data_IF_932115542122
#
_entry.id   IF_932115542122
#
_cell.length_a   1.000
_cell.length_b   1.000
_cell.length_c   1.000
_cell.angle_alpha   90.00
_cell.angle_beta   90.00
_cell.angle_gamma   90.00
#
_symmetry.space_group_name_H-M   'P 1'
#
loop_
_entity.id
_entity.type
_entity.pdbx_description
1 polymer ?
#
# COMPACT_ATOMS: atom_id res chain seq x y z
N UNK A 1 6.61 33.00 10.84
CA UNK A 1 6.16 31.61 10.11
C UNK A 1 5.17 31.58 9.34
N UNK A 2 5.22 31.22 7.66
CA UNK A 2 4.06 31.35 6.93
C UNK A 2 4.77 29.99 5.64
N UNK A 3 3.53 29.23 5.11
CA UNK A 3 3.27 28.83 4.38
C UNK A 3 4.59 28.27 3.06
N UNK A 4 4.88 29.62 2.35
CA UNK A 4 6.69 29.98 2.27
C UNK A 4 7.27 29.29 2.39
N UNK A 5 7.87 29.42 4.14
CA UNK A 5 8.90 28.85 4.79
C UNK A 5 8.43 27.29 5.22
N UNK A 6 7.18 26.82 5.21
CA UNK A 6 6.75 25.32 4.99
C UNK A 6 6.92 24.85 3.96
N UNK A 7 7.11 25.15 2.40
CA UNK A 7 7.76 24.86 1.18
C UNK A 7 8.68 24.74 0.98
N UNK A 8 9.29 25.36 1.85
CA UNK A 8 10.94 25.73 1.48
C UNK A 8 11.25 24.49 2.26
N UNK A 9 11.08 24.27 3.37
CA UNK A 9 11.65 23.27 4.45
C UNK A 9 11.18 22.25 3.66
N UNK A 10 10.22 21.74 3.09
CA UNK A 10 10.09 20.51 2.45
C UNK A 10 10.59 20.04 1.74
N UNK A 11 10.59 21.12 0.70
CA UNK A 11 11.54 20.77 -0.72
C UNK A 11 13.61 20.79 -0.07
N UNK A 12 13.48 21.51 1.00
CA UNK A 12 15.43 21.23 1.68
C UNK A 12 15.29 19.71 2.24
N UNK A 13 14.38 19.03 2.77
CA UNK A 13 13.85 17.75 3.65
C UNK A 13 14.27 16.93 2.64
N UNK A 14 13.59 16.79 1.42
CA UNK A 14 12.87 16.00 0.22
C UNK A 14 14.54 16.03 -0.21
N UNK A 15 15.20 16.97 -1.00
CA UNK A 15 16.74 17.12 -1.67
C UNK A 15 17.55 16.59 -0.27
N UNK A 16 17.70 16.81 0.95
CA UNK A 16 19.40 16.61 1.82
C UNK A 16 19.79 17.49 1.29
N UNK A 17 19.80 18.76 0.68
CA UNK A 17 20.47 19.47 0.10
C UNK A 17 19.61 21.26 0.00
N UNK A 18 20.10 22.50 0.58
CA UNK A 18 19.99 23.76 0.79
C UNK A 18 19.83 23.99 -0.65
N UNK A 19 21.14 23.86 -1.47
CA UNK A 19 21.71 24.50 -3.10
C UNK A 19 20.79 23.47 -4.34
N UNK A 20 20.03 22.56 -4.03
CA UNK A 20 19.50 21.85 -5.18
C UNK A 20 17.69 22.33 -4.81
N UNK A 21 17.37 22.41 -3.28
CA UNK A 21 16.16 22.80 -2.93
C UNK A 21 16.18 24.49 -3.91
N UNK A 22 16.85 25.32 -3.30
CA UNK A 22 17.01 26.67 -3.91
C UNK A 22 16.90 26.36 -5.64
N UNK A 23 17.54 25.55 -6.21
CA UNK A 23 17.00 25.21 -7.71
C UNK A 23 15.98 24.94 -8.35
N UNK A 24 15.52 24.32 -7.31
CA UNK A 24 14.16 23.81 -7.60
C UNK A 24 13.02 24.73 -7.25
N UNK A 25 12.82 25.46 -6.12
CA UNK A 25 12.41 26.53 -5.81
C UNK A 25 12.58 27.72 -6.40
N UNK A 26 13.47 27.93 -7.68
CA UNK A 26 14.13 29.15 -8.16
C UNK A 26 14.70 30.47 -7.50
N UNK A 27 14.76 29.85 -6.10
CA UNK A 27 15.45 30.90 -5.16
C UNK A 27 16.85 30.74 -5.24
N UNK A 28 17.63 32.37 -4.78
CA UNK A 28 18.94 32.30 -4.41
C UNK A 28 19.04 31.45 -2.87
N UNK A 29 20.01 30.55 -2.63
CA UNK A 29 20.38 29.78 -1.52
C UNK A 29 20.43 30.36 0.06
N UNK A 30 20.90 31.63 0.02
CA UNK A 30 20.53 32.60 1.50
C UNK A 30 19.39 32.64 1.42
N UNK A 31 18.41 33.19 0.46
CA UNK A 31 17.01 33.02 0.94
C UNK A 31 16.59 31.68 1.13
N UNK A 32 16.71 30.77 0.83
CA UNK A 32 16.34 29.17 1.37
C UNK A 32 16.88 29.17 2.61
N UNK A 33 18.30 29.10 2.82
CA UNK A 33 18.80 29.33 4.31
C UNK A 33 18.69 29.88 5.20
N UNK A 34 18.07 31.13 4.93
CA UNK A 34 17.41 31.84 6.07
C UNK A 34 15.89 31.75 6.49
N UNK A 35 15.41 31.19 5.36
CA UNK A 35 13.78 30.83 5.50
C UNK A 35 13.70 28.90 6.84
N UNK A 36 15.04 28.62 6.38
CA UNK A 36 14.97 27.48 7.52
C UNK A 36 15.46 27.91 8.41
N UNK A 37 16.16 28.85 8.75
CA UNK A 37 17.40 29.15 9.98
C UNK A 37 15.87 30.26 10.79
N UNK A 38 14.99 30.81 10.17
CA UNK A 38 13.19 31.13 10.54
C UNK A 38 12.41 30.97 11.23
N UNK A 39 12.41 29.24 10.51
CA UNK A 39 11.90 28.42 11.36
C UNK A 39 11.98 27.99 12.57
N UNK A 40 13.43 27.34 12.32
CA UNK A 40 14.02 27.05 13.46
C UNK A 40 14.16 28.02 14.89
N UNK A 41 14.25 29.29 14.59
CA UNK A 41 14.27 30.11 15.77
C UNK A 41 12.41 30.41 15.82
N UNK A 42 11.91 30.14 14.86
CA UNK A 42 10.02 30.29 15.81
C UNK A 42 9.85 29.35 16.78
N UNK A 43 10.27 28.05 16.34
CA UNK A 43 9.74 27.38 17.00
C UNK A 43 11.09 26.57 18.27
N UNK A 44 12.22 27.76 18.45
CA UNK A 44 12.91 27.25 19.23
C UNK A 44 14.23 25.64 18.88
N UNK A 45 13.63 25.07 18.37
CA UNK A 45 14.01 23.81 17.73
C UNK A 45 15.32 23.70 16.61
N UNK A 46 15.88 23.06 16.25
CA UNK A 46 16.83 22.57 14.94
C UNK A 46 15.96 21.26 14.10
N UNK A 47 15.94 21.70 13.25
CA UNK A 47 14.93 20.75 12.18
C UNK A 47 16.34 20.09 11.19
N UNK A 48 17.04 20.71 11.19
CA UNK A 48 18.04 20.05 9.94
C UNK A 48 19.75 20.24 10.88
N UNK A 49 20.66 19.17 11.16
CA UNK A 49 22.17 18.97 11.25
C UNK A 49 22.90 19.03 10.56
N UNK A 50 24.19 19.56 10.71
CA UNK A 50 25.04 19.17 9.24
C UNK A 50 25.92 18.12 9.57
N UNK A 51 25.95 17.76 8.59
CA UNK A 51 26.76 16.14 8.61
C UNK A 51 28.19 16.50 7.24
N UNK A 52 29.19 17.19 8.03
CA UNK A 52 30.22 17.16 6.82
C UNK A 52 29.67 18.22 5.69
N UNK A 53 29.74 17.70 5.11
CA UNK A 53 29.69 18.97 3.60
C UNK A 53 27.85 18.86 3.52
N UNK A 54 26.97 17.86 4.14
CA UNK A 54 25.82 17.80 3.75
C UNK A 54 24.42 19.02 4.96
N UNK A 55 23.54 18.46 5.28
CA UNK A 55 22.31 18.73 6.03
C UNK A 55 21.84 17.02 6.16
N UNK A 56 21.03 17.04 6.99
CA UNK A 56 20.23 15.86 7.49
C UNK A 56 19.27 16.54 8.13
N UNK A 57 18.09 15.94 8.46
CA UNK A 57 16.99 16.19 9.20
C UNK A 57 17.19 15.83 10.49
N UNK A 58 16.86 16.53 11.62
CA UNK A 58 16.69 15.58 13.19
C UNK A 58 15.37 14.71 13.34
N UNK A 59 15.48 14.82 14.37
CA UNK A 59 14.06 13.80 15.01
C UNK A 59 12.44 14.80 14.68
N UNK A 60 13.22 15.83 15.40
CA UNK A 60 11.99 16.58 15.21
C UNK A 60 11.76 17.32 13.88
N UNK A 61 12.87 17.34 13.00
CA UNK A 61 12.79 18.31 11.53
C UNK A 61 11.80 16.68 10.70
N UNK A 62 12.03 15.53 11.07
CA UNK A 62 11.15 14.34 10.24
C UNK A 62 9.64 14.08 10.98
N UNK A 63 9.47 15.17 11.93
CA UNK A 63 8.00 15.02 12.38
C UNK A 63 7.65 16.15 11.92
N UNK A 64 8.10 17.57 12.02
CA UNK A 64 7.89 18.40 11.57
C UNK A 64 7.59 18.45 10.09
N UNK A 65 8.04 17.52 9.11
CA UNK A 65 8.20 17.43 7.84
C UNK A 65 6.93 16.54 7.58
N UNK A 66 6.67 15.46 8.35
CA UNK A 66 5.19 14.79 8.24
C UNK A 66 3.76 15.63 8.03
N UNK A 67 3.95 17.07 9.09
CA UNK A 67 2.86 17.94 9.12
C UNK A 67 2.24 19.07 7.59
N UNK A 68 4.16 19.57 7.90
CA UNK A 68 4.62 20.66 6.74
C UNK A 68 3.87 19.90 5.21
N UNK A 69 4.78 18.78 4.72
CA UNK A 69 4.29 18.36 3.38
C UNK A 69 2.63 17.97 3.76
N UNK A 70 1.91 17.90 4.35
CA UNK A 70 0.38 17.71 4.33
C UNK A 70 -0.07 19.27 4.02
N UNK A 71 0.38 19.72 5.11
CA UNK A 71 -0.25 21.27 4.83
C UNK A 71 0.29 21.96 3.53
N UNK A 72 1.39 22.26 3.23
CA UNK A 72 1.86 22.66 1.78
C UNK A 72 0.56 22.08 0.42
N UNK A 73 0.74 20.34 0.58
CA UNK A 73 -0.27 19.60 -0.21
C UNK A 73 -1.82 20.46 -0.70
N UNK A 74 -2.33 20.39 1.28
CA UNK A 74 -3.47 21.08 0.94
C UNK A 74 -3.99 21.81 0.43
N UNK A 75 -3.06 22.85 0.45
CA UNK A 75 -2.99 24.38 0.13
C UNK A 75 -2.74 24.42 -1.24
N UNK A 76 -1.61 23.77 -1.91
CA UNK A 76 -1.68 23.44 -3.40
C UNK A 76 -3.19 22.62 -4.11
N UNK A 77 -3.67 22.02 -3.39
CA UNK A 77 -5.00 21.04 -3.90
C UNK A 77 -6.23 22.17 -3.77
N UNK A 78 -6.27 23.00 -2.80
CA UNK A 78 -7.02 24.24 -2.77
C UNK A 78 -6.92 24.88 -3.49
N UNK A 79 -5.62 25.96 -4.34
CA UNK A 79 -5.61 26.56 -5.05
C UNK A 79 -6.15 25.71 -6.47
N UNK A 80 -5.24 24.67 -6.53
CA UNK A 80 -6.02 23.77 -8.03
C UNK A 80 -7.44 24.03 -8.06
N UNK A 81 -8.14 23.84 -6.84
CA UNK A 81 -10.13 23.72 -7.09
C UNK A 81 -10.03 24.73 -7.34
N UNK A 82 -9.61 25.99 -6.69
CA UNK A 82 -10.33 26.90 -6.71
C UNK A 82 -9.79 27.95 -8.26
N UNK A 83 -8.85 27.93 -8.59
CA UNK A 83 -8.32 27.93 -9.68
C UNK A 83 -9.07 27.26 -10.73
N UNK A 84 -9.87 26.23 -10.61
CA UNK A 84 -10.18 25.02 -11.76
C UNK A 84 -11.95 24.39 -11.01
N UNK A 85 -12.55 26.06 -10.36
CA UNK A 85 -13.54 25.40 -9.87
C UNK A 85 -14.67 24.91 -10.54
N UNK A 86 -14.43 24.99 -12.23
CA UNK A 86 -15.53 23.91 -12.77
C UNK A 86 -15.12 22.76 -13.81
N UNK A 87 -14.05 22.63 -12.62
CA UNK A 87 -13.57 21.22 -13.31
C UNK A 87 -12.99 20.16 -11.77
N UNK A 88 -13.71 18.88 -11.95
CA UNK A 88 -14.23 18.47 -11.19
C UNK A 88 -13.05 17.91 -10.24
N UNK A 89 -12.45 17.25 -8.69
CA UNK A 89 -11.19 17.00 -8.72
C UNK A 89 -10.92 15.60 -8.70
N UNK A 90 -9.62 14.74 -8.58
CA UNK A 90 -8.93 13.90 -9.17
C UNK A 90 -8.67 13.21 -7.42
N UNK A 91 -8.85 12.04 -7.57
CA UNK A 91 -8.66 11.06 -6.40
C UNK A 91 -7.43 10.31 -6.83
N UNK A 92 -6.00 10.39 -6.01
CA UNK A 92 -5.23 9.46 -6.34
C UNK A 92 -5.07 8.21 -5.36
N UNK A 93 -4.93 6.98 -6.47
CA UNK A 93 -5.58 5.79 -5.16
C UNK A 93 -4.21 4.69 -5.65
N UNK A 94 -3.57 4.45 -4.36
CA UNK A 94 -2.39 3.31 -4.34
C UNK A 94 -2.71 2.16 -4.04
N UNK A 95 -2.75 0.83 -4.25
CA UNK A 95 -3.17 -0.05 -4.17
C UNK A 95 -1.89 -1.39 -4.25
N UNK A 96 -1.93 -2.43 -3.49
CA UNK A 96 -1.40 -3.66 -3.42
C UNK A 96 -1.99 -4.30 -4.69
N UNK A 97 -1.14 -5.38 -5.65
CA UNK A 97 -1.07 -5.90 -6.35
C UNK A 97 -2.50 -7.14 -6.30
N UNK A 98 -2.87 -7.42 -5.17
CA UNK A 98 -4.02 -8.13 -5.24
C UNK A 98 -5.62 -7.59 -4.90
N UNK A 99 -5.59 -6.61 -4.82
CA UNK A 99 -6.44 -5.47 -4.38
C UNK A 99 -7.12 -4.78 -5.81
N UNK A 100 -5.62 -4.12 -6.32
CA UNK A 100 -5.49 -3.60 -8.04
C UNK A 100 -5.95 -4.43 -8.90
N UNK A 101 -5.69 -6.20 -8.58
CA UNK A 101 -6.20 -6.93 -9.75
C UNK A 101 -7.79 -7.47 -9.82
N UNK A 102 -8.36 -7.27 -8.62
CA UNK A 102 -9.51 -8.16 -7.67
C UNK A 102 -10.39 -7.50 -7.85
N UNK A 103 -10.18 -6.64 -6.49
CA UNK A 103 -11.12 -5.07 -5.77
C UNK A 103 -11.37 -3.92 -7.02
N UNK A 104 -10.56 -3.37 -6.92
CA UNK A 104 -10.30 -1.81 -7.58
C UNK A 104 -10.77 -1.54 -8.66
N UNK A 105 -11.07 -2.58 -10.12
CA UNK A 105 -11.41 -1.82 -10.98
C UNK A 105 -12.90 -1.62 -11.34
N UNK A 106 -13.62 -2.73 -9.92
CA UNK A 106 -14.93 -2.86 -9.50
C UNK A 106 -15.47 -1.85 -8.88
N UNK A 107 -15.03 -1.38 -7.80
CA UNK A 107 -14.40 0.19 -6.60
C UNK A 107 -14.74 1.04 -7.74
N UNK A 108 -13.44 1.53 -8.37
CA UNK A 108 -13.06 2.10 -9.29
C UNK A 108 -14.56 2.64 -10.40
N UNK A 109 -14.87 1.78 -11.31
CA UNK A 109 -16.54 1.52 -11.85
C UNK A 109 -17.85 1.91 -11.15
N UNK A 110 -17.79 1.49 -9.92
CA UNK A 110 -18.85 1.63 -9.00
C UNK A 110 -18.62 3.40 -8.53
N UNK A 111 -17.85 3.57 -8.35
CA UNK A 111 -17.43 5.08 -7.84
C UNK A 111 -17.30 5.96 -8.72
N UNK A 112 -17.59 5.76 -10.15
CA UNK A 112 -17.45 6.21 -11.30
C UNK A 112 -19.24 6.19 -11.70
N UNK A 113 -19.48 5.56 -11.26
CA UNK A 113 -21.11 5.63 -11.81
C UNK A 113 -22.50 6.74 -10.83
N UNK A 114 -21.30 6.78 -9.60
CA UNK A 114 -21.93 7.53 -8.68
C UNK A 114 -21.23 9.11 -8.63
N UNK A 115 -20.27 9.03 -8.96
CA UNK A 115 -19.70 10.58 -9.56
C UNK A 115 -18.99 10.61 -10.43
N UNK A 116 -19.62 10.74 -12.04
CA UNK A 116 -19.39 11.09 -13.35
C UNK A 116 -18.52 11.58 -13.85
N UNK A 117 -17.83 12.99 -13.13
CA UNK A 117 -17.15 13.87 -12.86
C UNK A 117 -15.48 13.86 -12.39
N UNK A 118 -15.67 12.97 -11.20
CA UNK A 118 -14.19 13.09 -10.62
C UNK A 118 -13.47 11.80 -11.94
N UNK A 119 -12.17 12.46 -11.44
CA UNK A 119 -11.50 11.29 -12.11
C UNK A 119 -10.25 11.11 -11.29
N UNK A 120 -10.25 9.93 -11.49
CA UNK A 120 -9.57 8.67 -10.48
C UNK A 120 -8.46 8.11 -11.03
N UNK A 121 -7.22 8.56 -10.37
CA UNK A 121 -5.44 8.00 -11.05
C UNK A 121 -4.93 6.93 -10.21
N UNK A 122 -4.99 5.73 -9.97
CA UNK A 122 -4.42 4.96 -9.36
C UNK A 122 -3.33 4.22 -10.43
N UNK A 123 -2.40 3.75 -9.00
CA UNK A 123 -0.57 3.31 -9.40
C UNK A 123 -0.93 1.80 -7.98
N UNK A 124 -0.35 0.56 -8.89
CA UNK A 124 -0.70 -0.17 -8.40
C UNK A 124 0.91 -0.86 -8.19
N UNK A 125 0.84 -1.25 -6.64
CA UNK A 125 2.60 -1.53 -6.28
C UNK A 125 2.54 -2.49 -5.11
N UNK A 126 3.48 -3.19 -4.67
CA UNK A 126 3.71 -3.64 -3.05
C UNK A 126 3.05 -3.04 -1.98
N UNK A 127 2.93 -3.64 -0.89
CA UNK A 127 2.04 -2.75 0.17
C UNK A 127 3.10 -1.49 0.74
N UNK A 128 4.33 -2.02 1.05
CA UNK A 128 5.35 -0.49 1.60
C UNK A 128 5.49 0.26 0.75
N UNK A 129 5.45 -0.30 -0.20
CA UNK A 129 5.76 1.49 -1.45
C UNK A 129 4.44 1.81 -1.09
N UNK A 130 3.40 1.19 -1.17
CA UNK A 130 1.93 1.84 -1.45
C UNK A 130 2.07 2.87 0.04
N UNK A 131 2.49 2.14 1.08
CA UNK A 131 2.72 3.01 2.56
C UNK A 131 3.46 3.97 2.67
N UNK A 132 4.38 3.91 1.70
CA UNK A 132 5.52 5.51 1.56
C UNK A 132 4.73 6.28 0.73
N UNK A 133 4.24 6.06 -0.01
CA UNK A 133 3.68 6.98 -1.03
C UNK A 133 2.34 7.90 -0.39
N UNK A 134 1.59 7.37 0.88
CA UNK A 134 0.53 7.95 1.75
C UNK A 134 1.09 8.81 2.44
N UNK A 135 2.65 8.29 2.63
CA UNK A 135 3.87 9.41 3.80
C UNK A 135 4.11 10.41 2.72
N UNK A 136 4.35 10.24 1.60
CA UNK A 136 4.99 11.30 0.92
C UNK A 136 3.72 11.96 0.13
N UNK A 137 2.59 11.45 0.55
CA UNK A 137 1.41 12.43 -0.10
C UNK A 137 0.97 12.39 -1.54
N UNK A 138 2.10 11.16 -2.57
CA UNK A 138 2.30 11.15 -3.83
C UNK A 138 0.59 10.56 -4.81
N UNK A 139 -0.23 10.08 -3.23
CA UNK A 139 -1.40 9.45 -3.46
C UNK A 139 -2.45 9.64 -2.04
N UNK A 140 -3.58 9.65 -2.24
CA UNK A 140 -4.65 9.98 -1.17
C UNK A 140 -5.22 9.04 -0.50
N UNK A 141 -5.43 8.07 -1.20
CA UNK A 141 -5.70 6.78 -0.53
C UNK A 141 -5.17 5.41 -0.81
N UNK A 142 -4.58 4.96 0.23
CA UNK A 142 -3.74 2.91 -0.13
C UNK A 142 -5.21 2.24 0.23
N UNK A 143 -4.74 1.38 -0.56
CA UNK A 143 -5.20 -0.08 -0.58
C UNK A 143 -4.53 -1.39 -0.03
N UNK A 144 -4.30 -1.50 1.13
CA UNK A 144 -3.34 -2.89 1.41
C UNK A 144 -3.69 -4.00 2.28
N UNK A 145 -3.21 -4.91 2.24
CA UNK A 145 -3.61 -6.20 3.12
C UNK A 145 -2.86 -6.45 3.78
N UNK A 146 -1.74 -5.74 4.69
CA UNK A 146 -1.24 -5.43 5.65
C UNK A 146 -1.69 -4.22 6.90
N UNK A 147 -1.41 -4.39 8.18
CA UNK A 147 -1.44 -3.72 8.84
C UNK A 147 -0.17 -2.53 8.70
N UNK A 148 -0.63 -1.16 8.68
CA UNK A 148 0.89 -0.14 8.11
C UNK A 148 1.72 -0.33 9.42
N UNK A 149 3.08 -0.39 9.04
CA UNK A 149 3.82 -0.34 10.00
C UNK A 149 4.16 0.99 10.57
N UNK A 150 3.97 1.92 10.09
CA UNK A 150 4.53 3.58 10.24
C UNK A 150 2.93 3.88 11.08
N UNK A 151 2.91 4.53 12.23
CA UNK A 151 2.05 5.14 13.36
C UNK A 151 1.87 6.59 12.51
N UNK A 152 2.10 7.45 11.55
CA UNK A 152 1.44 8.09 10.72
C UNK A 152 0.48 7.82 9.96
N UNK A 153 0.16 6.54 9.58
CA UNK A 153 -1.07 6.06 8.98
C UNK A 153 -2.21 5.44 9.62
N UNK A 154 -3.40 5.82 9.12
CA UNK A 154 -4.36 5.51 9.82
C UNK A 154 -4.97 4.26 8.84
N UNK A 155 -5.19 3.23 8.81
CA UNK A 155 -5.67 2.21 8.71
C UNK A 155 -7.32 1.79 9.26
N UNK A 156 -8.20 1.26 7.89
CA UNK A 156 -9.64 1.39 8.37
C UNK A 156 -10.22 -0.06 7.17
N UNK A 157 -9.98 -1.07 7.62
CA UNK A 157 -10.50 -2.42 7.26
C UNK A 157 -11.85 -2.51 6.68
N UNK A 158 -11.85 -3.21 5.42
CA UNK A 158 -13.22 -2.86 4.65
C UNK A 158 -13.35 -4.73 4.15
N UNK A 159 -12.67 -5.55 4.23
CA UNK A 159 -12.77 -6.57 3.67
C UNK A 159 -11.57 -7.19 4.18
N UNK A 160 -12.46 -8.93 4.26
CA UNK A 160 -11.49 -10.17 5.00
C UNK A 160 -11.12 -10.62 3.62
N UNK A 161 -9.68 -11.37 3.38
CA UNK A 161 -9.26 -12.36 2.10
C UNK A 161 -8.31 -13.22 2.96
N UNK A 162 -8.51 -14.75 2.63
CA UNK A 162 -8.15 -15.52 3.04
C UNK A 162 -7.11 -16.12 2.14
N UNK A 163 -5.60 -16.94 2.88
CA UNK A 163 -4.85 -17.91 2.09
C UNK A 163 -5.08 -19.13 1.80
N UNK A 164 -5.04 -19.79 1.10
CA UNK A 164 -5.41 -20.82 0.41
C UNK A 164 -4.40 -21.85 0.09
N UNK A 165 -3.93 -23.09 0.39
CA UNK A 165 -3.55 -24.01 -0.65
C UNK A 165 -3.24 -23.86 -1.65
N UNK A 166 -2.24 -24.34 -3.10
CA UNK A 166 -2.13 -24.28 -4.49
C UNK A 166 -1.57 -25.07 -4.87
N UNK A 167 -2.62 -26.38 -5.46
CA UNK A 167 -1.95 -28.03 -5.57
C UNK A 167 -1.78 -28.30 -6.94
N UNK A 168 -1.17 -28.73 -7.40
CA UNK A 168 -1.49 -29.67 -8.46
C UNK A 168 -3.13 -30.39 -8.46
N UNK A 169 -3.38 -30.53 -9.36
CA UNK A 169 -5.17 -31.32 -9.70
C UNK A 169 -4.80 -33.03 -9.36
N UNK A 170 -3.77 -33.38 -9.68
CA UNK A 170 -3.49 -34.74 -9.32
C UNK A 170 -2.33 -35.15 -7.77
N UNK A 171 -2.18 -34.22 -7.10
CA UNK A 171 -1.61 -34.11 -6.24
C UNK A 171 -1.94 -34.73 -4.97
N UNK A 172 -0.92 -35.82 -4.03
CA UNK A 172 -1.61 -36.11 -3.29
C UNK A 172 -2.57 -36.18 -2.22
N UNK A 173 -2.47 -34.68 -1.99
CA UNK A 173 -3.40 -33.70 -1.15
C UNK A 173 -4.82 -33.23 -1.52
N UNK A 174 -4.93 -33.12 -3.35
CA UNK A 174 -6.17 -32.73 -3.93
C UNK A 174 -6.91 -33.15 -3.45
N UNK A 175 -7.29 -34.30 -2.68
CA UNK A 175 -8.13 -35.34 -2.39
C UNK A 175 -8.85 -35.07 -0.94
N UNK A 176 -7.83 -34.02 0.00
CA UNK A 176 -8.51 -33.59 0.79
C UNK A 176 -9.55 -32.24 0.94
N UNK A 177 -10.43 -32.31 1.90
CA UNK A 177 -10.98 -31.28 2.34
C UNK A 177 -10.38 -29.79 2.70
N UNK A 178 -9.57 -30.03 3.39
CA UNK A 178 -8.35 -29.02 3.62
C UNK A 178 -6.93 -29.64 4.12
N UNK A 179 -5.96 -28.82 4.24
CA UNK A 179 -4.65 -28.98 4.42
C UNK A 179 -4.38 -28.24 6.02
N UNK A 180 -3.00 -28.68 6.34
CA UNK A 180 -2.15 -28.11 7.36
C UNK A 180 -0.72 -27.93 6.22
N UNK A 181 -0.45 -26.71 7.15
CA UNK A 181 1.21 -26.05 7.13
C UNK A 181 2.37 -27.18 6.94
N UNK A 182 2.08 -28.01 8.01
CA UNK A 182 3.30 -29.25 8.49
C UNK A 182 3.07 -30.14 7.14
N UNK A 183 1.57 -29.81 6.41
CA UNK A 183 1.65 -31.31 5.58
C UNK A 183 2.48 -30.82 4.25
N UNK A 184 1.74 -29.33 3.67
CA UNK A 184 2.57 -28.80 2.80
C UNK A 184 3.95 -28.83 2.93
N UNK A 185 4.91 -28.40 4.16
CA UNK A 185 5.88 -27.88 3.97
C UNK A 185 7.00 -29.62 3.44
N UNK A 186 6.00 -30.68 3.74
CA UNK A 186 6.79 -31.98 3.08
C UNK A 186 6.94 -32.09 1.38
N UNK A 187 6.54 -31.16 0.47
CA UNK A 187 6.76 -30.46 -0.75
C UNK A 187 7.57 -29.74 -0.99
N UNK A 188 8.11 -29.53 -1.98
CA UNK A 188 8.89 -28.30 -3.01
C UNK A 188 8.07 -27.32 -3.14
N UNK A 189 8.03 -25.95 -2.68
CA UNK A 189 7.18 -24.89 -2.56
C UNK A 189 8.08 -23.55 -3.23
N UNK A 190 6.54 -23.36 -3.68
CA UNK A 190 6.60 -21.94 -4.68
C UNK A 190 5.95 -20.95 -3.54
N UNK A 191 6.83 -19.40 -3.75
CA UNK A 191 7.05 -18.50 -3.04
C UNK A 191 6.67 -17.67 -3.54
N UNK A 192 5.61 -16.66 -3.41
CA UNK A 192 5.76 -14.77 -3.64
C UNK A 192 7.44 -14.39 -3.25
N UNK A 193 7.88 -13.47 -3.62
CA UNK A 193 8.70 -12.44 -3.25
C UNK A 193 8.43 -11.73 -2.15
N UNK A 194 9.97 -11.57 -1.54
CA UNK A 194 10.14 -10.92 -0.18
C UNK A 194 9.11 -9.79 -0.09
N UNK A 195 9.04 -9.14 1.30
CA UNK A 195 8.12 -7.90 1.04
C UNK A 195 6.65 -8.42 0.73
N UNK A 196 6.10 -9.37 0.63
CA UNK A 196 4.66 -9.86 -0.02
C UNK A 196 3.84 -9.89 1.18
N UNK A 197 2.65 -9.30 1.31
CA UNK A 197 2.07 -9.54 2.54
C UNK A 197 1.75 -10.85 2.91
N UNK A 198 0.81 -11.69 1.41
CA UNK A 198 1.36 -13.24 1.78
C UNK A 198 1.90 -13.75 2.16
N UNK A 199 3.28 -13.83 1.85
CA UNK A 199 4.09 -14.22 2.14
C UNK A 199 4.91 -14.28 3.48
N UNK A 200 5.16 -12.72 4.36
CA UNK A 200 5.42 -12.26 5.52
C UNK A 200 4.27 -13.33 7.06
N UNK A 201 2.65 -13.32 6.30
CA UNK A 201 1.36 -14.12 6.88
C UNK A 201 2.02 -15.67 6.90
N UNK A 202 2.07 -15.87 5.69
CA UNK A 202 3.06 -17.67 5.64
C UNK A 202 3.90 -17.99 6.13
N UNK A 203 5.43 -17.16 6.16
CA UNK A 203 6.10 -17.30 6.99
C UNK A 203 6.38 -17.40 8.43
N UNK A 204 5.57 -15.94 8.76
CA UNK A 204 5.57 -15.94 10.39
C UNK A 204 4.59 -17.35 10.88
N UNK A 205 3.76 -17.70 9.96
CA UNK A 205 2.90 -18.97 10.46
C UNK A 205 3.53 -20.08 10.36
N UNK A 206 5.08 -20.59 9.30
CA UNK A 206 5.94 -21.33 9.68
C UNK A 206 6.38 -21.52 10.69
N UNK A 207 6.97 -20.26 11.16
CA UNK A 207 7.69 -20.14 12.16
C UNK A 207 6.76 -20.42 13.72
N UNK A 208 5.78 -19.97 14.10
CA UNK A 208 5.11 -20.26 14.78
C UNK A 208 4.82 -21.75 15.29
N UNK A 209 4.74 -22.33 13.91
CA UNK A 209 4.76 -23.61 14.47
C UNK A 209 6.38 -24.59 13.69
N UNK A 210 7.30 -23.94 13.83
CA UNK A 210 8.72 -24.25 14.19
C UNK A 210 9.11 -25.21 12.70
N UNK A 211 8.41 -24.83 11.44
CA UNK A 211 8.38 -25.02 10.25
C UNK A 211 9.53 -24.59 9.36
N UNK A 212 10.50 -25.42 8.94
CA UNK A 212 11.57 -24.34 7.91
C UNK A 212 11.24 -25.17 6.25
N UNK A 213 10.94 -23.84 5.74
CA UNK A 213 10.53 -23.60 4.15
C UNK A 213 11.62 -23.42 3.55
N UNK A 214 12.06 -23.90 2.72
CA UNK A 214 13.11 -23.14 2.17
C UNK A 214 12.49 -23.32 0.16
N UNK A 215 11.87 -21.76 -0.47
CA UNK A 215 11.70 -22.02 -1.73
C UNK A 215 12.48 -22.72 -2.76
N UNK A 216 11.92 -23.55 -3.65
CA UNK A 216 12.93 -23.75 -5.32
C UNK A 216 12.53 -22.73 -6.11
N UNK A 217 11.46 -21.96 -5.58
CA UNK A 217 11.02 -20.84 -6.54
C UNK A 217 10.40 -19.51 -5.65
N UNK A 218 11.05 -18.50 -6.42
CA UNK A 218 10.24 -17.14 -5.76
C UNK A 218 9.61 -16.26 -7.25
N UNK A 219 8.96 -15.56 -6.87
CA UNK A 219 8.28 -14.84 -7.96
C UNK A 219 7.34 -13.75 -7.52
N UNK A 220 7.23 -12.34 -7.95
CA UNK A 220 6.64 -11.38 -7.99
C UNK A 220 5.19 -11.92 -9.29
N UNK A 221 4.80 -12.49 -9.86
CA UNK A 221 4.16 -12.73 -10.57
C UNK A 221 3.47 -14.01 -9.98
N UNK A 222 2.16 -13.47 -9.65
CA UNK A 222 0.94 -15.00 -9.00
C UNK A 222 0.92 -15.68 -10.14
N UNK A 223 0.61 -14.92 -11.29
CA UNK A 223 0.38 -15.95 -12.09
C UNK A 223 1.25 -17.27 -12.80
N UNK A 224 2.87 -16.69 -12.78
CA UNK A 224 3.99 -17.71 -12.78
C UNK A 224 4.25 -18.52 -12.11
N UNK A 225 3.12 -18.70 -10.20
CA UNK A 225 3.40 -19.54 -9.40
C UNK A 225 2.63 -20.62 -9.99
N UNK A 226 1.18 -20.04 -9.93
CA UNK A 226 -0.30 -20.76 -10.24
C UNK A 226 0.06 -21.69 -11.94
N UNK A 227 0.90 -21.18 -12.67
CA UNK A 227 1.16 -21.80 -13.79
C UNK A 227 2.09 -23.12 -13.94
N UNK A 228 3.51 -22.49 -12.48
CA UNK A 228 4.41 -23.84 -12.22
C UNK A 228 3.80 -24.55 -11.36
N UNK A 229 2.79 -24.61 -10.28
CA UNK A 229 2.22 -25.10 -9.50
C UNK A 229 1.01 -25.96 -10.85
N UNK A 230 0.25 -25.61 -11.70
CA UNK A 230 0.32 -26.09 -12.86
C UNK A 230 0.48 -27.47 -13.40
N UNK A 231 1.64 -27.40 -13.46
CA UNK A 231 3.12 -28.04 -13.99
C UNK A 231 3.77 -28.93 -13.52
N UNK A 232 3.01 -29.31 -11.76
CA UNK A 232 3.32 -30.42 -10.69
C UNK A 232 4.84 -30.03 -10.06
N UNK A 233 5.15 -28.79 -10.70
CA UNK A 233 6.70 -28.25 -9.56
C UNK A 233 6.96 -28.14 -8.73
N UNK A 234 5.44 -28.05 -7.49
CA UNK A 234 5.33 -28.29 -6.43
C UNK A 234 4.49 -27.37 -5.96
N UNK A 235 4.41 -27.14 -4.36
CA UNK A 235 2.99 -26.01 -3.89
C UNK A 235 3.36 -25.00 -3.62
N UNK A 236 1.72 -24.24 -3.37
CA UNK A 236 2.21 -22.54 -3.21
C UNK A 236 1.11 -22.63 -1.68
N UNK A 237 1.16 -21.00 -1.54
CA UNK A 237 -0.19 -20.65 -0.72
C UNK A 237 -0.42 -19.23 -0.79
N UNK A 238 -1.53 -18.86 -1.69
CA UNK A 238 -1.46 -17.64 -1.95
C UNK A 238 -3.09 -17.09 -1.72
N UNK A 239 -3.86 -15.63 -1.79
CA UNK A 239 -4.48 -15.54 -1.71
C UNK A 239 -5.75 -15.95 -2.95
N UNK A 240 -7.23 -16.37 -1.80
CA UNK A 240 -8.19 -16.95 -3.05
C UNK A 240 -8.97 -15.97 -3.62
N UNK A 241 -8.25 -14.86 -3.68
CA UNK A 241 -8.81 -13.47 -4.55
C UNK A 241 -8.00 -14.25 -5.82
N UNK A 242 -6.91 -14.20 -5.55
CA UNK A 242 -6.37 -14.36 -6.74
C UNK A 242 -6.21 -15.76 -7.59
N UNK A 243 -6.44 -16.53 -7.56
CA UNK A 243 -6.96 -18.07 -7.67
C UNK A 243 -7.85 -18.24 -8.40
N UNK A 244 -9.13 -17.83 -7.73
CA UNK A 244 -10.55 -17.92 -8.12
C UNK A 244 -10.85 -18.54 -9.13
N UNK A 245 -10.72 -17.60 -10.24
CA UNK A 245 -10.64 -17.73 -11.54
C UNK A 245 -10.08 -19.45 -12.04
N UNK A 246 -8.59 -19.45 -11.85
CA UNK A 246 -7.63 -20.79 -12.10
C UNK A 246 -8.56 -21.85 -11.21
N UNK A 247 -9.01 -21.88 -10.10
CA UNK A 247 -9.90 -22.95 -9.46
C UNK A 247 -11.08 -23.55 -10.33
N UNK A 248 -11.95 -22.34 -10.62
CA UNK A 248 -12.85 -22.81 -11.26
C UNK A 248 -12.78 -23.15 -12.87
N UNK A 249 -11.26 -22.53 -13.33
CA UNK A 249 -11.08 -23.58 -14.38
C UNK A 249 -10.53 -24.79 -14.33
N UNK A 250 -10.19 -25.15 -13.13
CA UNK A 250 -9.48 -26.44 -12.53
C UNK A 250 -8.11 -26.56 -13.38
N UNK A 251 -7.63 -25.40 -13.27
CA UNK A 251 -5.85 -25.20 -13.56
C UNK A 251 -5.55 -25.81 -12.34
N UNK A 252 -5.71 -25.54 -11.28
CA UNK A 252 -5.21 -25.67 -9.82
C UNK A 252 -6.23 -25.96 -8.64
N UNK A 253 -5.57 -27.33 -8.27
CA UNK A 253 -6.59 -27.53 -6.94
C UNK A 253 -6.31 -26.71 -5.81
N UNK A 254 -7.38 -25.59 -5.16
CA UNK A 254 -7.14 -24.78 -3.90
C UNK A 254 -7.98 -25.78 -2.87
N UNK A 255 -7.61 -25.71 -1.78
CA UNK A 255 -8.04 -25.83 -0.74
C UNK A 255 -7.55 -24.96 0.43
N UNK A 256 -8.88 -24.88 1.47
CA UNK A 256 -8.13 -24.05 3.24
C UNK A 256 -7.28 -24.87 3.76
N UNK A 257 -7.35 -23.95 4.46
CA UNK A 257 -6.22 -24.71 5.72
C UNK A 257 -7.34 -25.05 6.70
N UNK A 258 -6.72 -26.21 7.21
CA UNK A 258 -7.74 -26.37 9.17
C UNK A 258 -7.53 -25.37 9.66
N UNK A 259 -6.91 -24.49 9.70
CA UNK A 259 -6.49 -23.41 11.08
C UNK A 259 -6.29 -21.97 9.73
N UNK A 260 -7.62 -21.56 9.89
CA UNK A 260 -7.53 -20.40 8.58
C UNK A 260 -6.49 -19.05 8.56
N UNK A 261 -5.61 -18.46 7.33
CA UNK A 261 -4.56 -17.86 7.38
C UNK A 261 -5.19 -16.38 6.43
N UNK A 262 -5.75 -15.46 7.54
CA UNK A 262 -6.82 -14.51 7.33
C UNK A 262 -5.78 -13.37 6.83
N UNK A 263 -6.24 -12.22 5.80
CA UNK A 263 -6.03 -11.12 6.49
C UNK A 263 -7.10 -10.32 5.82
N UNK A 264 -6.84 -8.83 6.64
CA UNK A 264 -7.63 -7.87 6.32
C UNK A 264 -7.03 -6.93 4.98
N UNK A 265 -7.97 -6.29 4.52
CA UNK A 265 -7.87 -5.32 3.58
C UNK A 265 -8.69 -4.40 3.77
N UNK A 266 -7.57 -3.43 4.09
CA UNK A 266 -7.64 -1.97 4.68
C UNK A 266 -7.43 -0.65 3.72
N UNK A 267 -8.42 0.20 3.96
CA UNK A 267 -7.50 1.48 3.39
C UNK A 267 -7.05 2.00 4.17
N UNK A 268 -6.13 3.20 3.91
CA UNK A 268 -4.76 3.52 4.65
C UNK A 268 -5.06 5.01 3.88
N UNK A 269 -4.73 5.81 4.74
CA UNK A 269 -4.41 7.40 4.63
C UNK A 269 -3.68 7.97 5.66
N UNK A 270 -3.09 9.11 5.42
CA UNK A 270 -1.99 9.62 6.45
C UNK A 270 -3.05 10.36 7.18
N UNK A 271 -2.29 10.32 8.94
CA UNK A 271 -3.27 10.66 10.10
C UNK A 271 -3.60 12.02 9.99
N UNK A 272 -3.08 13.03 9.39
CA UNK A 272 -3.49 14.64 9.30
C UNK A 272 -4.17 15.04 8.18
N UNK A 273 -4.37 13.62 6.91
CA UNK A 273 -4.57 14.16 5.82
C UNK A 273 -6.19 14.51 6.08
N UNK A 274 -6.40 15.50 5.35
CA UNK A 274 -8.10 15.87 5.42
C UNK A 274 -9.07 15.07 4.15
N UNK A 275 -9.82 14.78 4.82
CA UNK A 275 -10.45 13.69 3.94
C UNK A 275 -11.69 14.55 3.58
N UNK A 276 -11.69 14.49 2.53
CA UNK A 276 -12.49 15.06 1.60
C UNK A 276 -13.75 14.90 1.34
N UNK A 277 -15.26 15.05 1.02
CA UNK A 277 -16.77 14.31 0.72
C UNK A 277 -16.15 13.46 -0.16
N UNK A 278 -15.37 13.20 -1.17
CA UNK A 278 -15.04 12.20 -2.15
C UNK A 278 -14.13 11.17 -1.56
N UNK A 279 -12.87 11.55 -1.10
CA UNK A 279 -12.98 10.45 -0.06
C UNK A 279 -13.26 9.85 0.87
N UNK A 280 -14.07 10.35 1.61
CA UNK A 280 -15.04 9.91 2.40
C UNK A 280 -16.23 9.10 1.55
N UNK A 281 -16.47 9.37 0.68
CA UNK A 281 -17.28 8.76 -0.14
C UNK A 281 -16.92 7.22 -0.75
N UNK A 282 -15.81 7.77 -0.84
CA UNK A 282 -14.96 5.82 -1.86
C UNK A 282 -14.05 5.29 -0.65
N UNK A 283 -13.97 5.68 0.57
CA UNK A 283 -13.73 4.85 2.06
C UNK A 283 -15.46 3.98 2.12
N UNK A 284 -16.29 4.82 2.03
CA UNK A 284 -17.80 4.23 2.44
C UNK A 284 -18.00 2.99 0.88
N UNK A 285 -17.34 3.47 0.09
CA UNK A 285 -17.64 2.15 -0.92
C UNK A 285 -17.08 1.18 -0.73
N UNK A 286 -15.01 1.78 -0.51
CA UNK A 286 -14.84 0.29 0.14
C UNK A 286 -15.44 -0.44 1.09
N UNK A 287 -16.44 -0.14 2.41
CA UNK A 287 -16.98 -1.09 3.46
C UNK A 287 -18.45 -1.84 3.15
N UNK A 288 -18.91 -1.34 2.15
CA UNK A 288 -19.70 -1.32 1.46
C UNK A 288 -19.54 -2.51 0.38
N UNK A 289 -18.31 -2.68 -0.37
CA UNK A 289 -17.97 -3.73 -1.20
C UNK A 289 -18.02 -5.47 -1.09
N UNK A 290 -17.99 -5.58 0.52
CA UNK A 290 -18.10 -6.92 0.49
C UNK A 290 -19.59 -7.22 0.13
N UNK A 291 -20.57 -6.37 0.54
CA UNK A 291 -22.16 -6.67 0.44
C UNK A 291 -22.52 -6.68 -0.97
N UNK A 292 -21.92 -6.19 -1.87
CA UNK A 292 -22.04 -5.70 -3.15
C UNK A 292 -21.67 -7.30 -4.10
N UNK A 293 -20.36 -8.07 -3.52
CA UNK A 293 -19.24 -8.47 -4.29
C UNK A 293 -19.84 -9.60 -3.02
N UNK A 294 -20.52 -10.60 -2.80
CA UNK A 294 -21.05 -11.80 -1.86
C UNK A 294 -20.04 -12.76 -2.15
N UNK A 295 -19.72 -13.24 -3.43
CA UNK A 295 -19.27 -14.40 -4.28
C UNK A 295 -17.39 -14.02 -3.55
N UNK A 296 -16.95 -13.10 -3.50
CA UNK A 296 -15.33 -12.68 -3.16
C UNK A 296 -14.89 -12.78 -2.00
N UNK A 297 -15.97 -13.17 -1.48
CA UNK A 297 -15.62 -13.09 0.30
C UNK A 297 -15.56 -14.85 1.33
N UNK A 298 -15.95 -15.95 0.09
CA UNK A 298 -15.52 -16.94 0.47
C UNK A 298 -15.35 -18.33 -0.30
N UNK A 299 -14.30 -19.10 0.66
CA UNK A 299 -13.53 -20.27 0.09
C UNK A 299 -14.63 -21.44 0.44
#
# INVERSE_FOLDING_TARGET
MTLRHMKIFVTVYQHSSVTKAAGELHLAQPSVSLAVKELEEYYGIRLFERIGRGIRPTEAGSEFYSYALHIVSLFEDMEKKIKNWDTLGTIRIGTSITIGTHVLPALIKNYQETFPSLRVEAVVNNSGLIEQYVLDNTIDLGLIETQPEHAEIQAVPFMEDQLCAILPTDHPLAVQSCVTLSKMAAYPFLMREKGSAGREILEASFSLQHLFVRPIWESSSTQAIVSAVSQGLGVAVLPYLLVEKDARENLVKVLPFQKPLSRNLNVIYHKSKYLTPNMKAFIRLCKDFPRLHPDKNSL
#
